data_IF_206249616449
#
_entry.id   IF_206249616449
#
_cell.length_a   1.000
_cell.length_b   1.000
_cell.length_c   1.000
_cell.angle_alpha   90.00
_cell.angle_beta   90.00
_cell.angle_gamma   90.00
#
_symmetry.space_group_name_H-M   'P 1'
#
loop_
_entity.id
_entity.type
_entity.pdbx_description
1 polymer ?
#
# COMPACT_ATOMS: atom_id res chain seq x y z
N UNK A 1 26.54 57.02 6.96
CA UNK A 1 25.86 57.32 6.15
C UNK A 1 27.25 57.13 4.97
N UNK A 2 26.74 56.51 3.97
CA UNK A 2 25.81 55.55 2.99
C UNK A 2 26.37 55.04 2.40
N UNK A 3 26.06 53.93 1.39
CA UNK A 3 25.72 53.01 0.25
C UNK A 3 27.48 52.82 -0.51
N UNK A 4 27.43 51.37 -1.16
CA UNK A 4 26.28 50.52 -1.27
C UNK A 4 27.39 49.36 -1.64
N UNK A 5 27.52 47.95 -1.07
CA UNK A 5 28.57 46.94 -0.89
C UNK A 5 27.14 45.95 -1.52
N UNK A 6 26.80 45.44 -2.80
CA UNK A 6 26.53 44.17 -3.57
C UNK A 6 25.16 43.42 -2.62
N UNK A 7 23.95 43.96 -2.41
CA UNK A 7 22.75 43.19 -2.34
C UNK A 7 22.32 42.71 -3.88
N UNK A 8 22.90 41.48 -4.05
CA UNK A 8 22.53 40.69 -4.86
C UNK A 8 22.05 39.47 -4.48
N UNK A 9 20.86 39.63 -3.56
CA UNK A 9 20.56 38.17 -2.21
C UNK A 9 19.94 36.98 -3.85
N UNK A 10 20.62 36.23 -4.03
CA UNK A 10 20.57 34.87 -4.37
C UNK A 10 20.21 34.01 -3.59
N UNK A 11 18.64 34.02 -3.28
CA UNK A 11 17.49 33.35 -2.86
C UNK A 11 17.47 32.06 -3.13
N UNK A 12 18.51 31.36 -2.40
CA UNK A 12 18.83 29.95 -2.26
C UNK A 12 17.58 29.39 -2.05
N UNK A 13 15.96 29.06 -3.11
CA UNK A 13 14.87 27.85 -2.72
C UNK A 13 15.75 26.39 -2.79
N UNK A 14 15.97 26.54 -1.57
CA UNK A 14 16.55 25.13 -1.52
C UNK A 14 15.33 24.21 -1.77
N UNK A 15 15.20 22.95 -2.28
CA UNK A 15 14.23 22.11 -2.85
C UNK A 15 15.12 21.23 -2.30
N UNK A 16 15.22 20.79 -0.98
CA UNK A 16 15.91 19.85 -0.08
C UNK A 16 15.36 18.58 -0.90
N UNK A 17 15.81 17.96 -1.82
CA UNK A 17 15.49 16.62 -2.43
C UNK A 17 15.78 15.80 -1.14
N UNK A 18 15.00 15.60 -0.33
CA UNK A 18 15.19 14.77 0.71
C UNK A 18 14.78 13.27 -0.13
N UNK A 19 15.43 12.15 0.31
CA UNK A 19 16.13 10.94 -0.16
C UNK A 19 14.26 10.12 0.72
N UNK A 20 13.23 9.81 -0.17
CA UNK A 20 11.78 8.81 0.11
C UNK A 20 12.60 7.95 1.41
N UNK A 21 11.61 8.29 2.42
CA UNK A 21 11.44 6.97 3.52
C UNK A 21 10.83 5.94 3.03
N UNK A 22 11.56 4.92 3.35
CA UNK A 22 11.32 3.42 2.60
C UNK A 22 10.91 3.12 3.96
N UNK A 23 9.28 1.79 3.98
CA UNK A 23 8.46 1.72 4.96
C UNK A 23 7.70 0.39 4.23
N UNK A 24 6.79 -0.44 5.30
CA UNK A 24 6.20 -1.39 4.55
C UNK A 24 5.08 -1.51 4.71
N UNK A 25 4.14 -1.66 3.83
CA UNK A 25 2.86 -1.86 3.78
C UNK A 25 2.18 -2.94 3.52
N UNK A 26 0.79 -3.70 3.97
CA UNK A 26 -0.52 -4.32 3.28
C UNK A 26 -1.56 -2.93 2.49
N UNK A 27 -1.83 -3.68 1.05
CA UNK A 27 -3.05 -3.45 0.55
C UNK A 27 -4.22 -4.36 1.00
N UNK A 28 -5.66 -4.09 0.48
CA UNK A 28 -6.41 -5.39 -0.04
C UNK A 28 -6.53 -5.14 -1.62
N UNK A 29 -6.89 -6.09 -2.24
CA UNK A 29 -7.08 -5.49 -4.00
C UNK A 29 -8.55 -5.94 -4.20
N UNK A 30 -8.54 -5.12 -5.47
CA UNK A 30 -10.06 -5.02 -6.11
C UNK A 30 -10.03 -5.22 -7.59
N UNK A 31 -11.06 -5.65 -8.02
CA UNK A 31 -11.60 -6.11 -9.56
C UNK A 31 -12.54 -5.15 -9.96
N UNK A 32 -12.88 -4.08 -11.01
CA UNK A 32 -13.86 -3.88 -11.49
C UNK A 32 -14.80 -4.97 -11.83
N UNK A 33 -15.87 -4.73 -12.50
CA UNK A 33 -17.30 -5.44 -12.59
C UNK A 33 -16.55 -6.16 -13.93
N UNK A 34 -16.30 -5.63 -14.60
CA UNK A 34 -15.66 -6.20 -16.13
C UNK A 34 -14.14 -7.01 -15.92
N UNK A 35 -13.39 -7.42 -14.92
CA UNK A 35 -12.33 -7.53 -14.62
C UNK A 35 -11.09 -7.57 -15.75
N UNK A 36 -11.12 -6.25 -15.66
CA UNK A 36 -9.75 -5.22 -16.97
C UNK A 36 -9.30 -4.33 -15.80
N UNK A 37 -9.80 -3.90 -14.35
CA UNK A 37 -8.71 -3.32 -13.83
C UNK A 37 -7.96 -3.87 -12.61
N UNK A 38 -7.26 -4.51 -12.07
CA UNK A 38 -6.79 -3.98 -10.65
C UNK A 38 -6.42 -2.85 -9.89
N UNK A 39 -6.82 -2.61 -8.60
CA UNK A 39 -6.66 -1.37 -8.05
C UNK A 39 -6.64 -2.06 -6.36
N UNK A 40 -5.10 -1.54 -5.62
CA UNK A 40 -5.00 -1.55 -4.34
C UNK A 40 -5.54 -0.37 -3.65
N UNK A 41 -6.33 -0.91 -2.51
CA UNK A 41 -6.66 -0.09 -1.55
C UNK A 41 -6.53 -0.22 -0.24
N UNK A 42 -6.78 1.10 0.71
CA UNK A 42 -7.07 0.44 2.04
C UNK A 42 -7.14 -0.46 2.83
N UNK A 43 -6.37 -1.17 3.75
CA UNK A 43 -7.11 -1.98 4.78
C UNK A 43 -7.95 -1.33 5.46
N UNK A 44 -7.82 -0.40 5.97
CA UNK A 44 -8.58 0.64 6.57
C UNK A 44 -9.40 2.00 6.16
N UNK A 45 -10.37 2.32 6.53
CA UNK A 45 -11.00 3.46 6.40
C UNK A 45 -11.35 3.64 4.92
N UNK A 46 -12.35 4.67 4.65
CA UNK A 46 -12.89 4.93 2.81
C UNK A 46 -12.24 5.59 2.19
N UNK A 47 -10.58 5.65 2.36
CA UNK A 47 -9.59 6.33 1.39
C UNK A 47 -10.19 5.78 0.18
N UNK A 48 -9.74 6.71 -0.94
CA UNK A 48 -10.14 5.88 -2.43
C UNK A 48 -8.55 4.94 -2.65
N UNK A 49 -9.22 4.22 -4.16
CA UNK A 49 -8.29 3.28 -4.52
C UNK A 49 -6.59 4.03 -4.40
N UNK A 50 -5.48 3.43 -4.30
CA UNK A 50 -3.96 4.10 -4.70
C UNK A 50 -4.29 3.80 -6.09
N UNK A 51 -3.72 5.36 -6.90
CA UNK A 51 -3.82 5.19 -8.01
C UNK A 51 -2.74 4.20 -8.89
N UNK A 52 -2.05 3.42 -10.05
CA UNK A 52 -2.00 3.36 -10.62
C UNK A 52 -0.65 4.29 -11.37
N UNK A 53 0.27 3.97 -12.00
CA UNK A 53 1.40 5.09 -11.68
C UNK A 53 1.57 6.47 -11.56
N UNK A 54 0.97 6.99 -10.48
CA UNK A 54 0.95 8.13 -9.88
C UNK A 54 0.66 8.25 -8.13
N UNK A 55 1.25 8.75 -7.74
CA UNK A 55 2.02 8.87 -6.09
C UNK A 55 0.12 9.41 -5.33
N UNK A 56 0.20 8.39 -4.48
CA UNK A 56 -1.21 8.11 -3.47
C UNK A 56 -1.03 9.47 -2.91
N UNK A 57 -1.76 10.53 -2.81
CA UNK A 57 -1.70 11.68 -1.76
C UNK A 57 -2.91 11.49 -0.38
N UNK A 58 -2.52 11.97 1.27
CA UNK A 58 -2.62 11.85 1.85
C UNK A 58 -4.19 12.59 2.00
N UNK A 59 -4.91 12.46 2.46
CA UNK A 59 -5.78 13.41 2.80
C UNK A 59 -7.22 13.14 4.34
N UNK A 60 -6.97 14.16 4.89
CA UNK A 60 -7.63 13.72 6.31
C UNK A 60 -9.33 14.19 5.89
N UNK A 61 -9.49 12.76 6.22
CA UNK A 61 -10.93 12.55 6.08
C UNK A 61 -11.78 13.25 7.00
N UNK A 62 -11.73 13.19 8.05
CA UNK A 62 -12.02 13.97 9.22
C UNK A 62 -12.74 14.94 9.80
N UNK A 63 -11.40 16.06 8.94
CA UNK A 63 -11.89 17.70 8.76
C UNK A 63 -11.38 18.52 8.12
N UNK A 64 -11.01 18.22 6.76
CA UNK A 64 -10.28 19.26 5.32
C UNK A 64 -9.58 20.22 5.89
N UNK A 65 -9.65 20.62 7.06
CA UNK A 65 -9.11 21.75 7.42
C UNK A 65 -7.41 21.82 7.46
N UNK A 66 -6.97 20.89 7.23
CA UNK A 66 -5.07 20.66 7.04
C UNK A 66 -4.67 19.73 6.17
N UNK A 67 -3.99 20.22 5.90
CA UNK A 67 -2.77 19.05 4.97
C UNK A 67 -1.78 18.04 5.77
N UNK A 68 -2.29 16.88 4.71
CA UNK A 68 -2.01 15.86 5.91
C UNK A 68 -0.83 15.23 5.59
N UNK A 69 0.38 14.72 6.42
CA UNK A 69 -0.13 14.53 7.72
C UNK A 69 0.13 15.52 8.65
N UNK A 70 -0.25 15.46 9.80
CA UNK A 70 -0.46 16.24 10.69
C UNK A 70 0.45 15.62 12.28
N UNK A 71 0.92 15.74 13.25
CA UNK A 71 1.30 15.26 14.33
C UNK A 71 0.13 14.62 14.85
N UNK A 72 -0.65 15.54 15.33
CA UNK A 72 -2.02 15.84 16.18
C UNK A 72 -3.26 14.85 15.51
N UNK A 73 -3.17 14.38 14.02
CA UNK A 73 -4.66 13.70 13.46
C UNK A 73 -3.60 12.36 13.60
N UNK A 74 -4.62 11.33 12.59
CA UNK A 74 -4.59 10.04 12.62
C UNK A 74 -3.99 10.02 11.21
N UNK A 75 -4.18 10.94 10.22
CA UNK A 75 -3.99 10.97 8.81
C UNK A 75 -3.08 10.80 8.32
N UNK A 76 -2.67 10.34 6.72
CA UNK A 76 -1.67 10.09 6.26
C UNK A 76 -1.36 8.96 5.64
N UNK A 77 -0.10 8.51 4.86
CA UNK A 77 -0.12 7.26 4.46
C UNK A 77 0.95 6.63 5.26
N UNK A 78 0.45 5.37 5.80
CA UNK A 78 0.85 5.05 6.67
C UNK A 78 1.77 3.58 6.28
N UNK A 79 3.17 3.76 6.29
CA UNK A 79 3.86 2.29 6.50
C UNK A 79 4.58 2.22 7.81
N UNK A 80 5.15 1.09 8.04
CA UNK A 80 5.53 0.24 9.47
C UNK A 80 7.26 -0.06 9.05
N UNK A 81 8.12 0.43 9.75
CA UNK A 81 9.37 -0.43 9.92
C UNK A 81 9.90 -1.51 10.02
N UNK A 82 9.11 -2.49 10.64
CA UNK A 82 8.87 -3.84 10.42
C UNK A 82 7.68 -4.40 9.95
N UNK A 83 8.03 -5.16 8.81
CA UNK A 83 7.08 -6.19 8.24
C UNK A 83 6.59 -7.13 8.98
N UNK A 84 7.29 -7.59 10.36
CA UNK A 84 6.75 -8.42 11.16
C UNK A 84 5.38 -7.80 11.77
N UNK A 85 5.41 -6.61 11.73
CA UNK A 85 3.70 -6.22 12.50
C UNK A 85 2.89 -6.82 11.40
N UNK A 86 3.37 -6.57 9.83
CA UNK A 86 1.56 -6.21 9.52
C UNK A 86 0.85 -7.68 9.23
N UNK A 87 1.12 -9.08 10.08
CA UNK A 87 0.54 -10.25 9.82
C UNK A 87 -0.89 -9.94 10.34
N UNK A 88 -0.69 -9.34 11.24
CA UNK A 88 -1.99 -9.00 11.99
C UNK A 88 -2.80 -7.71 11.41
N UNK A 89 -2.59 -7.11 10.07
CA UNK A 89 -3.67 -6.28 9.29
C UNK A 89 -4.85 -7.32 9.09
N UNK A 90 -6.29 -6.49 8.90
CA UNK A 90 -7.39 -7.34 8.54
C UNK A 90 -7.53 -7.48 7.26
N UNK A 91 -7.28 -9.16 6.51
CA UNK A 91 -7.50 -9.48 5.35
C UNK A 91 -6.65 -8.63 4.13
N UNK A 92 -5.53 -8.52 4.47
CA UNK A 92 -4.67 -8.30 3.80
C UNK A 92 -4.47 -9.49 1.93
N UNK A 93 -4.76 -8.79 0.73
CA UNK A 93 -4.13 -9.45 -0.17
C UNK A 93 -2.89 -9.21 -0.81
N UNK A 94 -2.05 -7.73 -0.58
CA UNK A 94 -1.07 -7.92 -1.01
C UNK A 94 0.13 -6.62 0.23
N UNK A 95 0.77 -7.71 0.14
CA UNK A 95 2.06 -6.88 0.68
C UNK A 95 3.50 -6.30 -0.18
N UNK A 96 4.28 -5.32 0.73
CA UNK A 96 5.38 -4.69 0.26
C UNK A 96 5.91 -3.52 0.46
N UNK A 97 6.91 -3.21 0.16
CA UNK A 97 7.69 -1.80 0.09
C UNK A 97 7.16 -0.47 -0.33
N UNK A 98 7.10 0.49 0.33
CA UNK A 98 6.45 1.83 0.04
C UNK A 98 7.08 3.01 -0.02
N UNK A 99 7.63 3.92 -0.72
CA UNK A 99 8.06 4.68 -0.30
C UNK A 99 7.42 6.11 -0.02
N UNK A 100 8.04 7.15 0.85
CA UNK A 100 7.26 8.04 1.23
C UNK A 100 7.72 9.58 1.16
N UNK A 101 7.04 10.43 0.82
CA UNK A 101 7.61 11.80 0.51
C UNK A 101 7.11 12.94 1.11
N UNK A 102 6.98 14.01 1.03
CA UNK A 102 6.74 15.32 1.30
C UNK A 102 6.87 15.68 3.11
N UNK A 103 5.92 16.06 3.41
CA UNK A 103 5.58 15.86 4.98
C UNK A 103 5.65 14.58 5.32
N UNK A 104 6.34 14.44 5.91
CA UNK A 104 6.45 12.74 6.89
C UNK A 104 6.94 12.81 8.23
N UNK A 105 6.05 12.13 8.87
CA UNK A 105 5.38 12.59 11.00
C UNK A 105 5.90 11.16 10.91
N UNK A 106 7.18 10.82 11.88
CA UNK A 106 7.23 9.95 12.45
C UNK A 106 7.02 9.18 13.68
N UNK A 107 6.94 8.80 13.76
CA UNK A 107 6.04 7.50 15.00
C UNK A 107 6.87 6.09 15.64
N UNK A 108 6.32 6.15 16.53
CA UNK A 108 7.40 4.07 17.59
C UNK A 108 7.33 3.35 16.32
N UNK A 109 6.27 3.07 15.64
CA UNK A 109 6.03 1.65 14.95
C UNK A 109 6.37 1.93 13.39
N UNK A 110 6.57 3.74 13.08
CA UNK A 110 6.47 3.54 11.59
C UNK A 110 6.48 5.44 10.96
N UNK A 111 5.81 5.26 10.05
CA UNK A 111 5.93 6.73 9.15
C UNK A 111 4.33 6.95 7.99
N UNK A 112 4.06 7.88 8.57
CA UNK A 112 3.52 8.34 7.95
C UNK A 112 3.50 9.94 6.82
N UNK A 113 3.22 9.70 5.40
CA UNK A 113 3.56 10.20 4.44
C UNK A 113 2.79 10.92 4.16
N UNK A 114 2.83 12.15 2.95
CA UNK A 114 1.61 13.12 2.37
C UNK A 114 1.49 12.26 1.24
N UNK A 115 2.74 12.29 0.67
CA UNK A 115 2.67 11.24 -0.57
C UNK A 115 3.47 9.68 -0.47
N UNK A 116 2.80 8.85 -1.15
CA UNK A 116 3.44 7.59 -1.21
C UNK A 116 3.25 7.02 -2.35
N UNK A 117 3.78 5.43 -2.80
CA UNK A 117 4.14 4.78 -3.87
C UNK A 117 4.54 3.54 -3.57
N UNK A 118 4.23 2.47 -3.98
CA UNK A 118 4.60 1.33 -4.04
C UNK A 118 5.53 0.94 -4.71
N UNK A 119 6.64 0.46 -3.94
CA UNK A 119 8.36 0.16 -4.54
C UNK A 119 8.19 -1.70 -4.76
N UNK A 120 8.09 -2.33 -4.09
CA UNK A 120 8.18 -3.57 -4.47
C UNK A 120 6.74 -4.45 -3.61
N UNK A 121 5.96 -5.44 -4.80
CA UNK A 121 4.64 -5.79 -4.39
C UNK A 121 5.11 -7.43 -4.02
N UNK A 122 3.82 -8.34 -3.60
CA UNK A 122 3.48 -9.36 -3.86
C UNK A 122 2.65 -9.83 -3.44
N UNK A 123 1.78 -10.59 -3.96
CA UNK A 123 0.44 -11.44 -3.02
C UNK A 123 0.87 -12.14 -1.96
N UNK A 124 -0.58 -12.13 -1.36
CA UNK A 124 -0.17 -13.12 0.16
C UNK A 124 -1.62 -13.48 -0.02
N UNK A 125 -1.68 -15.74 0.56
CA UNK A 125 -2.60 -15.93 1.04
C UNK A 125 -3.08 -15.32 2.67
N UNK A 126 -4.08 -14.73 2.29
CA UNK A 126 -4.43 -14.00 3.51
C UNK A 126 -4.11 -14.59 5.16
N UNK A 127 -4.59 -16.13 5.39
CA UNK A 127 -4.74 -17.04 6.35
C UNK A 127 -3.25 -17.38 6.46
N UNK A 128 -2.16 -17.81 5.93
CA UNK A 128 -0.82 -17.93 5.73
C UNK A 128 -0.35 -16.88 6.44
N UNK A 129 -0.42 -15.65 5.53
CA UNK A 129 0.49 -14.23 6.02
C UNK A 129 -0.22 -13.67 7.75
N UNK A 130 -1.46 -14.41 7.94
CA UNK A 130 -2.06 -14.00 9.15
C UNK A 130 -0.85 -14.71 10.11
N UNK A 131 -1.11 -15.54 10.09
CA UNK A 131 -0.15 -17.11 10.85
C UNK A 131 1.06 -16.67 10.90
N UNK A 132 1.83 -16.60 10.03
CA UNK A 132 3.38 -16.55 10.00
C UNK A 132 4.03 -15.46 9.05
N UNK A 133 3.38 -14.55 8.90
CA UNK A 133 4.25 -13.07 8.11
C UNK A 133 4.15 -13.69 6.28
N UNK A 134 4.90 -12.60 5.73
CA UNK A 134 5.49 -12.47 4.56
C UNK A 134 6.11 -14.03 3.76
N UNK A 135 7.13 -13.98 4.64
CA UNK A 135 8.29 -15.21 4.69
C UNK A 135 7.48 -16.42 4.19
N UNK A 136 5.99 -16.87 4.50
CA UNK A 136 5.77 -17.93 4.16
C UNK A 136 3.96 -18.18 4.00
N UNK A 137 3.99 -16.85 2.86
CA UNK A 137 2.63 -17.12 2.66
C UNK A 137 3.34 -16.82 1.04
N UNK A 138 2.29 -18.00 0.46
CA UNK A 138 2.66 -18.48 -0.57
C UNK A 138 0.70 -17.83 -0.92
N UNK A 139 0.61 -17.63 -2.92
CA UNK A 139 -0.80 -17.81 -3.06
C UNK A 139 -0.88 -18.53 -4.85
N UNK A 140 -1.76 -19.43 -4.84
CA UNK A 140 -1.77 -20.21 -5.83
C UNK A 140 -3.14 -19.95 -7.17
N UNK A 141 -3.92 -19.60 -6.48
CA UNK A 141 -5.63 -18.95 -6.67
C UNK A 141 -5.92 -17.74 -5.71
N UNK A 142 -6.39 -17.12 -6.72
CA UNK A 142 -7.47 -15.91 -6.12
C UNK A 142 -8.58 -15.91 -6.87
N UNK A 143 -9.25 -15.86 -4.88
CA UNK A 143 -11.16 -15.64 -5.52
C UNK A 143 -11.84 -14.36 -5.39
N UNK A 144 -12.67 -14.24 -5.82
CA UNK A 144 -13.30 -13.13 -6.19
C UNK A 144 -14.43 -13.36 -5.16
N UNK A 145 -14.73 -12.22 -4.34
CA UNK A 145 -15.90 -12.27 -3.32
C UNK A 145 -16.59 -10.86 -3.77
N UNK A 146 -17.66 -11.24 -3.11
CA UNK A 146 -18.91 -10.08 -3.33
C UNK A 146 -18.33 -8.35 -3.29
N UNK A 147 -18.73 -7.48 -3.59
CA UNK A 147 -18.01 -6.19 -4.27
C UNK A 147 -16.64 -6.40 -4.65
N UNK A 148 -16.51 -6.69 -5.63
CA UNK A 148 -15.20 -7.25 -6.54
C UNK A 148 -13.75 -7.57 -5.28
N UNK A 149 -13.93 -7.60 -4.39
CA UNK A 149 -12.39 -7.65 -3.68
C UNK A 149 -12.06 -8.88 -3.57
N UNK A 150 -10.58 -8.78 -4.25
CA UNK A 150 -10.00 -10.30 -4.81
C UNK A 150 -9.31 -10.97 -3.58
N UNK A 151 -8.67 -11.94 -3.30
CA UNK A 151 -8.36 -12.67 -1.99
C UNK A 151 -7.83 -14.04 -2.13
N UNK A 152 -6.13 -13.75 -2.83
CA UNK A 152 -5.32 -14.68 -2.24
C UNK A 152 -5.66 -15.81 -1.69
N UNK A 153 -5.15 -17.05 -2.23
CA UNK A 153 -5.01 -17.89 -1.47
C UNK A 153 -4.04 -19.21 -1.66
N UNK A 154 -3.99 -19.58 -0.62
CA UNK A 154 -2.82 -21.49 -1.20
C UNK A 154 -3.63 -22.24 -1.04
N UNK A 155 -3.13 -22.99 -1.74
CA UNK A 155 -4.02 -24.62 -2.42
C UNK A 155 -4.96 -25.28 -1.44
N UNK A 156 -4.33 -25.55 -0.46
CA UNK A 156 -4.77 -25.83 1.20
C UNK A 156 -5.75 -24.79 1.65
N UNK A 157 -5.54 -23.82 1.61
CA UNK A 157 -6.98 -22.94 2.11
C UNK A 157 -8.06 -22.59 0.58
N UNK A 158 -7.97 -23.10 -0.31
CA UNK A 158 -8.83 -22.82 -1.44
C UNK A 158 -9.60 -23.91 -0.99
N UNK A 159 -9.02 -25.59 -0.92
CA UNK A 159 -9.94 -26.89 -0.42
C UNK A 159 -10.41 -26.72 0.84
N UNK A 160 -10.15 -25.85 2.01
CA UNK A 160 -10.62 -25.32 3.12
C UNK A 160 -11.79 -24.56 2.98
N UNK A 161 -11.44 -23.34 2.15
CA UNK A 161 -12.65 -22.48 1.43
C UNK A 161 -14.27 -23.31 1.22
N UNK A 162 -13.26 -24.51 0.11
CA UNK A 162 -14.20 -25.32 -0.54
C UNK A 162 -15.18 -26.12 0.30
N UNK A 163 -14.50 -26.75 1.36
CA UNK A 163 -15.32 -28.13 2.25
C UNK A 163 -16.29 -27.46 3.87
N UNK A 164 -15.79 -25.58 3.80
CA UNK A 164 -17.00 -25.46 4.56
C UNK A 164 -17.69 -24.13 3.80
N UNK A 165 -17.90 -24.66 2.85
CA UNK A 165 -18.72 -24.01 1.79
C UNK A 165 -18.90 -22.57 1.89
N UNK A 166 -17.48 -21.92 1.85
CA UNK A 166 -17.26 -20.12 1.63
C UNK A 166 -17.73 -20.10 0.14
N UNK A 167 -18.57 -19.12 -0.18
CA UNK A 167 -18.96 -19.02 -1.45
C UNK A 167 -17.22 -18.31 -2.21
N UNK A 168 -16.72 -18.59 -2.82
CA UNK A 168 -15.34 -18.23 -3.27
C UNK A 168 -15.55 -18.85 -4.89
N UNK A 169 -15.76 -17.91 -5.82
CA UNK A 169 -15.85 -18.10 -7.21
C UNK A 169 -14.39 -17.98 -7.44
N UNK A 170 -13.56 -18.80 -8.27
CA UNK A 170 -11.87 -18.35 -8.59
C UNK A 170 -12.60 -17.61 -9.80
N UNK A 171 -11.18 -16.35 -9.33
CA UNK A 171 -10.85 -15.40 -10.48
C UNK A 171 -9.97 -15.69 -11.30
N UNK A 172 -9.05 -16.03 -11.53
CA UNK A 172 -7.79 -16.46 -11.90
C UNK A 172 -6.64 -16.76 -10.81
N UNK A 173 -5.32 -17.65 -11.51
CA UNK A 173 -4.19 -17.89 -11.14
C UNK A 173 -3.41 -16.93 -10.54
N UNK A 174 -2.60 -17.21 -8.90
CA UNK A 174 -2.10 -16.04 -7.78
C UNK A 174 -0.81 -15.16 -8.87
N UNK A 175 -0.42 -15.80 -9.99
CA UNK A 175 0.82 -15.53 -11.02
C UNK A 175 0.63 -14.61 -11.64
N UNK A 176 -0.55 -14.89 -12.43
CA UNK A 176 -1.41 -14.21 -13.70
C UNK A 176 -1.80 -12.43 -12.90
N UNK A 177 -2.45 -12.86 -11.63
CA UNK A 177 -2.98 -11.88 -10.87
C UNK A 177 -2.02 -10.44 -10.53
N UNK A 178 -0.73 -11.34 -10.06
CA UNK A 178 0.56 -10.68 -9.82
C UNK A 178 1.11 -9.99 -10.86
N UNK A 179 1.33 -10.75 -11.95
CA UNK A 179 2.06 -10.23 -12.68
C UNK A 179 1.57 -8.65 -13.32
N UNK A 180 -0.17 -8.84 -13.52
CA UNK A 180 -0.85 -7.95 -13.62
C UNK A 180 -0.90 -6.84 -12.93
N UNK A 181 -0.70 -7.22 -11.59
CA UNK A 181 -0.80 -6.41 -10.14
C UNK A 181 0.60 -5.23 -11.17
N UNK A 182 1.99 -6.26 -10.81
CA UNK A 182 3.41 -5.23 -11.29
C UNK A 182 3.39 -4.55 -11.88
N UNK A 183 2.57 -5.15 -13.31
CA UNK A 183 2.59 -4.19 -14.31
C UNK A 183 1.44 -3.00 -14.06
N UNK A 184 0.34 -3.12 -13.56
CA UNK A 184 -0.68 -1.97 -13.01
C UNK A 184 0.16 -0.92 -12.43
N UNK A 185 1.10 -1.23 -11.65
CA UNK A 185 2.01 -0.20 -10.54
C UNK A 185 3.09 0.07 -11.27
N UNK A 186 3.65 -0.95 -12.62
CA UNK A 186 5.11 -0.49 -13.02
C UNK A 186 5.79 -0.71 -11.27
N UNK A 187 6.25 -1.39 -11.06
CA UNK A 187 6.92 -2.18 -9.59
C UNK A 187 7.20 -3.55 -9.99
N UNK A 188 8.33 -3.65 -9.33
CA UNK A 188 9.05 -5.06 -9.31
C UNK A 188 8.60 -6.14 -7.92
N UNK A 189 8.68 -7.55 -8.00
CA UNK A 189 8.08 -8.08 -7.19
C UNK A 189 8.96 -8.31 -5.82
N UNK A 190 8.14 -8.12 -4.39
CA UNK A 190 9.04 -8.11 -3.54
C UNK A 190 9.64 -9.28 -3.35
N UNK A 191 11.02 -9.62 -3.26
CA UNK A 191 12.22 -10.57 -2.85
C UNK A 191 11.62 -11.00 -1.41
N UNK A 192 11.45 -12.31 -1.10
CA UNK A 192 11.24 -12.69 0.58
C UNK A 192 11.96 -14.20 0.67
#
# INVERSE_FOLDING_TARGET
MSQALLEAGIRHEGHTLSEPIMGWRVWTLHSNRRRTELRMRPIAGNAPPWPPLEPAHASCTRRRWHRGPEPSCTCGLHATRDPGVLHRARNPAVVGTVALWGRVVEHELGYRGQFAYPQRLMLVCYLCFWQWGASRSTAEEVVRLRGGRLVPLCEEHVQLSRRYGYPSRRFALANEVEGALLSTYAVDLLPV
#
